data_IF_900753268611
#
_entry.id   IF_900753268611
#
_cell.length_a   1.000
_cell.length_b   1.000
_cell.length_c   1.000
_cell.angle_alpha   90.00
_cell.angle_beta   90.00
_cell.angle_gamma   90.00
#
_symmetry.space_group_name_H-M   'P 1'
#
loop_
_entity.id
_entity.type
_entity.pdbx_description
1 polymer ?
#
# COMPACT_ATOMS: atom_id res chain seq x y z
N UNK A 1 34.96 -1.06 6.54
CA UNK A 1 33.80 -0.08 5.43
C UNK A 1 32.69 -0.24 6.39
N UNK A 2 32.13 1.38 6.72
CA UNK A 2 30.82 1.46 7.17
C UNK A 2 30.01 2.54 6.11
N UNK A 3 28.45 1.66 5.89
CA UNK A 3 27.91 2.61 4.80
C UNK A 3 26.92 3.45 5.69
N UNK A 4 26.31 4.53 5.59
CA UNK A 4 25.39 5.27 6.05
C UNK A 4 24.31 5.21 4.89
N UNK A 5 23.40 4.96 5.78
CA UNK A 5 21.89 5.35 4.64
C UNK A 5 21.38 6.69 4.83
N UNK A 6 22.23 7.41 3.99
CA UNK A 6 21.25 9.43 3.80
C UNK A 6 19.95 9.54 3.63
N UNK A 7 19.62 8.66 2.38
CA UNK A 7 18.18 8.73 1.78
C UNK A 7 17.77 7.31 1.74
N UNK A 8 16.88 7.22 2.49
CA UNK A 8 15.83 5.96 2.83
C UNK A 8 14.46 6.24 2.63
N UNK A 9 13.66 5.47 1.63
CA UNK A 9 12.35 5.38 1.58
C UNK A 9 11.71 4.01 1.76
N UNK A 10 11.42 3.40 3.24
CA UNK A 10 10.65 2.69 4.06
C UNK A 10 9.66 1.91 3.53
N UNK A 11 9.22 0.41 3.55
CA UNK A 11 8.03 0.14 3.43
C UNK A 11 7.76 -1.05 4.48
N UNK A 12 6.60 -1.06 4.97
CA UNK A 12 6.62 -1.31 6.48
C UNK A 12 5.78 -2.82 5.62
N UNK A 13 5.80 -4.10 6.45
CA UNK A 13 5.33 -5.23 6.20
C UNK A 13 4.65 -5.97 7.69
N UNK A 14 3.07 -6.33 7.31
CA UNK A 14 2.95 -7.04 8.33
C UNK A 14 1.98 -8.13 8.16
N UNK A 15 2.51 -9.33 9.05
CA UNK A 15 1.14 -10.82 8.56
C UNK A 15 0.20 -10.27 9.72
N UNK A 16 -1.04 -10.09 8.97
CA UNK A 16 -2.47 -10.33 9.98
C UNK A 16 -3.08 -11.55 10.13
N UNK A 17 -3.01 -12.40 11.09
CA UNK A 17 -3.75 -13.87 10.81
C UNK A 17 -5.01 -14.16 11.35
N UNK A 18 -5.51 -12.70 11.83
CA UNK A 18 -7.32 -13.00 13.00
C UNK A 18 -8.16 -12.21 12.11
N UNK A 19 -7.57 -12.24 10.54
CA UNK A 19 -9.02 -11.72 10.00
C UNK A 19 -9.74 -12.85 9.39
N UNK A 20 -11.34 -12.68 9.18
CA UNK A 20 -11.69 -13.37 8.40
C UNK A 20 -11.77 -12.65 7.05
N UNK A 21 -10.85 -13.37 6.51
CA UNK A 21 -10.42 -12.95 5.18
C UNK A 21 -11.50 -13.55 4.24
N UNK A 22 -12.60 -14.35 4.19
CA UNK A 22 -13.43 -14.74 3.64
C UNK A 22 -14.47 -13.80 2.82
N UNK A 23 -15.29 -13.27 4.59
CA UNK A 23 -15.91 -12.02 4.92
C UNK A 23 -15.21 -10.71 3.91
N UNK A 24 -13.93 -10.62 3.93
CA UNK A 24 -13.34 -9.39 3.35
C UNK A 24 -13.50 -9.33 2.05
N UNK A 25 -13.13 -10.71 1.60
CA UNK A 25 -13.07 -10.77 0.26
C UNK A 25 -14.51 -10.36 -0.91
N UNK A 26 -15.52 -11.16 0.14
CA UNK A 26 -17.19 -10.80 -0.36
C UNK A 26 -17.11 -9.58 0.13
N UNK A 27 -17.06 -8.21 1.08
CA UNK A 27 -17.10 -6.96 0.93
C UNK A 27 -16.14 -6.51 -0.50
N UNK A 28 -15.22 -6.99 -0.35
CA UNK A 28 -14.57 -6.39 -1.73
C UNK A 28 -15.38 -6.86 -2.97
N UNK A 29 -15.93 -7.97 -3.33
CA UNK A 29 -16.69 -8.35 -4.40
C UNK A 29 -17.75 -7.35 -4.31
N UNK A 30 -18.36 -7.27 -3.45
CA UNK A 30 -20.02 -6.60 -3.37
C UNK A 30 -19.85 -5.08 -3.81
N UNK A 31 -18.71 -4.12 -3.41
CA UNK A 31 -18.21 -3.04 -3.72
C UNK A 31 -17.68 -2.52 -5.22
N UNK A 32 -16.84 -3.46 -5.73
CA UNK A 32 -16.66 -3.68 -6.98
C UNK A 32 -17.50 -4.10 -8.35
N UNK A 33 -18.53 -5.03 -7.68
CA UNK A 33 -19.45 -5.73 -8.81
C UNK A 33 -20.92 -4.82 -8.76
N UNK A 34 -21.22 -3.75 -7.67
CA UNK A 34 -22.44 -3.42 -7.59
C UNK A 34 -22.52 -2.45 -8.45
N UNK A 35 -23.82 -2.22 -9.46
CA UNK A 35 -24.07 -1.59 -10.33
C UNK A 35 -24.43 0.07 -10.12
N UNK A 36 -24.33 0.44 -8.98
CA UNK A 36 -25.25 1.59 -8.40
C UNK A 36 -24.12 2.60 -7.74
N UNK A 37 -22.45 1.58 -7.39
CA UNK A 37 -21.64 2.45 -7.61
C UNK A 37 -20.73 3.06 -8.56
N UNK A 38 -21.60 3.36 -9.56
CA UNK A 38 -21.13 3.78 -10.81
C UNK A 38 -20.85 5.15 -10.74
N UNK A 39 -20.66 5.91 -9.60
CA UNK A 39 -19.99 6.88 -9.54
C UNK A 39 -18.78 7.20 -9.03
N UNK A 40 -17.57 7.85 -9.33
CA UNK A 40 -16.04 8.77 -9.43
C UNK A 40 -15.32 7.92 -8.89
N UNK A 41 -15.99 7.49 -7.76
CA UNK A 41 -15.42 6.64 -6.55
C UNK A 41 -16.17 4.69 -6.46
N UNK A 42 -16.64 4.15 -7.26
CA UNK A 42 -16.68 2.97 -7.63
C UNK A 42 -16.59 1.80 -6.51
N UNK A 43 -15.21 2.07 -6.14
CA UNK A 43 -14.90 1.04 -4.93
C UNK A 43 -15.04 1.50 -3.80
N UNK A 44 -15.32 2.62 -3.20
CA UNK A 44 -15.53 3.00 -2.24
C UNK A 44 -16.21 1.88 -0.99
N UNK A 45 -15.72 2.08 0.10
CA UNK A 45 -16.27 0.55 0.93
C UNK A 45 -16.91 1.43 2.03
N UNK A 46 -16.71 2.64 2.42
CA UNK A 46 -16.96 3.41 3.74
C UNK A 46 -16.10 3.23 4.75
N UNK A 47 -15.82 4.06 5.70
CA UNK A 47 -15.00 3.79 6.63
C UNK A 47 -15.97 3.79 7.95
N UNK A 48 -17.30 3.79 7.55
CA UNK A 48 -17.71 3.17 8.90
C UNK A 48 -18.58 2.02 8.20
N UNK A 49 -18.00 0.68 7.19
CA UNK A 49 -18.29 -0.24 7.19
C UNK A 49 -17.95 -1.36 8.46
N UNK A 50 -18.96 -1.89 9.03
CA UNK A 50 -18.82 -2.70 10.25
C UNK A 50 -18.23 -3.86 9.92
N UNK A 51 -17.91 -4.39 8.85
CA UNK A 51 -16.73 -5.88 8.41
C UNK A 51 -15.21 -5.05 8.54
N UNK A 52 -14.78 -3.48 8.22
CA UNK A 52 -13.83 -3.15 8.63
C UNK A 52 -13.24 -2.39 9.58
N UNK A 53 -14.10 -2.52 10.74
CA UNK A 53 -13.62 -1.49 12.16
C UNK A 53 -12.43 -2.00 12.40
N UNK A 54 -12.16 -3.20 12.57
CA UNK A 54 -11.33 -3.65 13.19
C UNK A 54 -9.63 -3.86 12.53
N UNK A 55 -10.31 -4.20 11.19
CA UNK A 55 -9.09 -3.74 10.10
C UNK A 55 -8.13 -2.11 10.37
N UNK A 56 -9.46 -1.29 10.52
CA UNK A 56 -9.48 0.46 10.41
C UNK A 56 -8.08 0.71 11.94
N UNK A 57 -8.77 0.47 12.75
CA UNK A 57 -8.24 0.08 14.15
C UNK A 57 -6.61 -0.19 14.04
N UNK A 58 -6.36 -1.14 13.44
CA UNK A 58 -4.88 -1.95 13.11
C UNK A 58 -4.20 -1.00 12.46
N UNK A 59 -5.12 -0.56 11.03
CA UNK A 59 -4.14 0.52 10.01
C UNK A 59 -3.73 1.82 10.95
N UNK A 60 -4.82 2.14 11.73
CA UNK A 60 -4.52 3.37 12.55
C UNK A 60 -3.62 3.54 13.48
N UNK A 61 -3.62 2.12 14.07
CA UNK A 61 -2.41 1.86 15.43
C UNK A 61 -0.86 1.83 14.76
N UNK A 62 -0.93 0.57 13.48
CA UNK A 62 0.40 1.02 12.47
C UNK A 62 1.23 2.51 12.09
N UNK A 63 -0.02 3.15 11.57
CA UNK A 63 0.14 4.52 11.00
C UNK A 63 0.70 5.78 11.97
N UNK A 64 0.32 5.37 13.15
CA UNK A 64 0.45 6.18 14.05
C UNK A 64 1.93 5.97 15.16
N UNK A 65 2.45 4.60 15.00
CA UNK A 65 3.55 4.08 15.05
C UNK A 65 4.93 4.68 14.29
N UNK A 66 4.67 4.60 13.06
CA UNK A 66 5.40 5.25 12.01
C UNK A 66 5.68 6.56 12.19
N UNK A 67 4.02 7.24 12.38
CA UNK A 67 4.28 8.95 12.80
C UNK A 67 4.83 9.23 13.87
N UNK A 68 4.80 8.31 14.86
CA UNK A 68 5.80 8.90 16.35
C UNK A 68 6.92 8.63 15.97
N UNK A 69 7.44 7.62 15.17
CA UNK A 69 8.87 7.11 14.68
C UNK A 69 9.35 8.89 14.21
N UNK A 70 8.68 9.84 13.02
CA UNK A 70 9.06 10.60 12.47
C UNK A 70 8.95 11.84 13.41
N UNK A 71 8.32 12.45 14.40
CA UNK A 71 8.39 13.42 15.22
C UNK A 71 7.61 13.05 16.72
N UNK A 72 8.07 14.03 17.39
CA UNK A 72 7.70 13.64 19.31
C UNK A 72 7.10 14.87 19.20
N UNK A 73 6.21 15.52 18.07
CA UNK A 73 4.76 16.34 18.65
C UNK A 73 3.63 15.66 19.24
N UNK A 74 3.05 15.61 20.55
CA UNK A 74 1.61 14.95 20.85
C UNK A 74 1.14 15.32 20.25
N UNK A 75 0.73 16.48 19.59
CA UNK A 75 -0.78 17.04 19.33
C UNK A 75 -0.52 16.84 17.54
N UNK A 76 -0.26 15.44 16.81
CA UNK A 76 -0.34 15.41 15.52
C UNK A 76 -1.00 13.56 15.76
N UNK A 77 -2.07 13.43 15.19
CA UNK A 77 -2.73 12.12 14.94
C UNK A 77 -2.94 11.76 13.26
N UNK A 78 -3.00 10.35 13.42
CA UNK A 78 -3.42 10.05 12.22
C UNK A 78 -4.59 9.96 12.08
N UNK A 79 -5.51 9.72 10.38
CA UNK A 79 -6.96 9.62 10.14
C UNK A 79 -7.07 9.05 8.73
N UNK A 80 -7.81 8.23 8.75
CA UNK A 80 -8.33 7.26 7.63
C UNK A 80 -8.97 8.51 6.95
N UNK A 81 -8.41 8.61 5.76
CA UNK A 81 -9.55 9.85 4.73
C UNK A 81 -10.37 8.80 3.57
N UNK A 82 -9.57 7.53 3.25
CA UNK A 82 -10.40 6.48 2.40
C UNK A 82 -10.04 5.67 2.25
N UNK A 83 -11.16 4.52 2.04
CA UNK A 83 -11.24 2.96 2.11
C UNK A 83 -11.35 2.44 0.74
N UNK A 84 -10.92 1.93 -0.02
CA UNK A 84 -11.87 0.88 -1.68
C UNK A 84 -11.33 -0.43 -1.61
N UNK A 85 -12.17 -1.31 -2.29
CA UNK A 85 -11.86 -2.26 -2.44
C UNK A 85 -11.00 -2.14 -4.07
N UNK A 86 -10.12 -3.83 -4.40
CA UNK A 86 -9.96 -3.57 -5.53
C UNK A 86 -10.32 -5.22 -5.90
N UNK A 87 -11.00 -5.53 -6.74
CA UNK A 87 -11.12 -7.42 -7.09
C UNK A 87 -10.23 -7.56 -8.77
N UNK A 88 -9.06 -8.29 -8.31
CA UNK A 88 -8.54 -7.88 -9.97
C UNK A 88 -8.49 -9.97 -10.49
N UNK A 89 -9.28 -9.79 -11.80
CA UNK A 89 -9.25 -11.06 -12.14
C UNK A 89 -8.26 -10.93 -13.35
N UNK A 90 -8.07 -12.03 -14.28
CA UNK A 90 -7.54 -11.92 -15.76
C UNK A 90 -6.35 -10.68 -15.57
N UNK A 91 -5.50 -10.89 -15.17
CA UNK A 91 -4.16 -9.62 -15.90
C UNK A 91 -4.36 -8.23 -15.56
N UNK A 92 -5.40 -7.98 -14.90
CA UNK A 92 -5.85 -6.51 -14.64
C UNK A 92 -4.65 -5.73 -14.16
N UNK A 93 -4.01 -4.77 -14.62
CA UNK A 93 -3.16 -3.88 -14.12
C UNK A 93 -3.71 -2.52 -13.00
N UNK A 94 -3.10 -2.09 -12.54
CA UNK A 94 -2.96 -0.69 -12.14
C UNK A 94 -2.08 0.13 -12.47
N UNK A 95 -1.99 1.28 -13.44
CA UNK A 95 -1.38 1.99 -13.78
C UNK A 95 0.13 2.50 -12.73
N UNK A 96 1.04 3.01 -12.83
CA UNK A 96 1.75 3.53 -12.35
C UNK A 96 1.53 5.01 -11.24
N UNK A 97 1.15 4.98 -10.35
CA UNK A 97 0.80 6.76 -9.59
C UNK A 97 1.10 6.62 -8.48
N UNK A 98 0.80 7.58 -7.89
CA UNK A 98 0.89 8.43 -6.10
C UNK A 98 -0.14 8.53 -5.71
N UNK A 99 -0.45 8.74 -4.23
CA UNK A 99 -1.59 9.12 -3.50
C UNK A 99 -1.26 10.13 -3.18
N UNK A 100 -1.87 10.84 -3.79
CA UNK A 100 -2.02 12.62 -3.40
C UNK A 100 -2.24 12.83 -2.37
N UNK A 101 -2.00 13.77 -1.67
CA UNK A 101 -2.72 14.80 -0.43
C UNK A 101 -2.95 13.54 0.67
N UNK A 102 -2.30 12.98 0.95
CA UNK A 102 -2.04 11.73 1.67
C UNK A 102 -0.93 11.45 2.57
N UNK A 103 -0.47 10.87 3.89
CA UNK A 103 1.05 11.11 4.44
C UNK A 103 1.36 9.45 4.07
N UNK A 104 -0.16 8.38 4.67
CA UNK A 104 0.51 7.11 3.64
C UNK A 104 -0.39 6.62 3.25
N UNK A 105 -0.30 4.97 2.34
CA UNK A 105 -0.77 4.85 1.53
C UNK A 105 -0.75 3.09 2.66
N UNK A 106 -2.22 2.40 2.76
CA UNK A 106 -1.85 0.94 3.24
C UNK A 106 -2.74 0.03 2.27
N UNK A 107 -2.52 -0.98 1.72
CA UNK A 107 -3.08 -2.39 1.23
C UNK A 107 -2.81 -3.34 2.21
N UNK A 108 -4.08 -3.83 2.63
CA UNK A 108 -4.52 -4.99 3.23
C UNK A 108 -4.78 -6.04 1.76
N UNK A 109 -3.80 -7.64 1.76
CA UNK A 109 -4.85 -8.65 0.98
C UNK A 109 -5.43 -9.47 1.71
N UNK A 110 -6.76 -9.56 1.76
CA UNK A 110 -7.46 -10.75 2.29
C UNK A 110 -7.40 -12.05 0.89
N UNK A 111 -7.22 -11.41 0.23
CA UNK A 111 -6.66 -13.13 -0.85
C UNK A 111 -5.57 -12.39 -1.49
N UNK A 112 -4.51 -12.90 -1.92
CA UNK A 112 -3.51 -12.96 -3.10
C UNK A 112 -2.50 -14.03 -2.77
N UNK A 113 -1.73 -14.70 -3.69
CA UNK A 113 -1.35 -16.19 -4.16
C UNK A 113 -0.19 -15.49 -4.77
N UNK A 114 0.23 -14.81 -6.35
CA UNK A 114 0.70 -14.22 -7.02
C UNK A 114 0.94 -12.91 -7.28
N UNK A 115 0.23 -12.27 -6.56
CA UNK A 115 0.05 -10.46 -6.57
C UNK A 115 1.51 -9.88 -6.60
N UNK A 116 1.93 -8.97 -7.78
CA UNK A 116 2.90 -7.82 -7.18
C UNK A 116 2.61 -6.49 -7.16
N UNK A 117 2.88 -5.61 -6.20
CA UNK A 117 3.12 -4.45 -6.51
C UNK A 117 4.99 -4.40 -6.21
N UNK A 118 5.04 -3.19 -7.44
CA UNK A 118 6.09 -2.67 -7.36
C UNK A 118 6.43 -1.16 -7.41
N UNK A 119 7.60 -0.72 -6.92
CA UNK A 119 7.92 0.47 -6.23
C UNK A 119 8.72 1.11 -6.85
N UNK A 120 9.08 2.16 -7.20
CA UNK A 120 9.59 2.97 -7.81
C UNK A 120 11.07 4.11 -6.73
N UNK A 121 12.23 3.93 -7.21
CA UNK A 121 12.76 4.77 -6.20
C UNK A 121 12.41 6.15 -6.63
N UNK A 122 12.24 6.96 -5.89
CA UNK A 122 12.44 8.18 -6.16
C UNK A 122 13.82 9.48 -6.98
N UNK A 123 15.03 8.31 -6.77
CA UNK A 123 16.19 9.23 -6.50
C UNK A 123 17.41 7.92 -7.97
N UNK A 124 16.25 7.19 -8.67
CA UNK A 124 16.97 6.57 -9.88
C UNK A 124 18.08 7.50 -10.75
N UNK A 125 17.75 8.83 -10.76
CA UNK A 125 18.26 9.30 -12.24
C UNK A 125 19.47 10.20 -11.18
N UNK A 126 19.37 10.17 -10.14
CA UNK A 126 20.39 10.99 -9.12
C UNK A 126 21.83 9.82 -9.40
N UNK A 127 21.82 8.62 -9.30
CA UNK A 127 22.87 7.44 -8.66
C UNK A 127 23.36 6.78 -9.95
N UNK A 128 22.80 6.33 -11.12
CA UNK A 128 22.89 5.51 -12.55
C UNK A 128 22.82 6.28 -13.41
N UNK A 129 23.14 7.65 -13.90
CA UNK A 129 22.70 8.73 -15.01
C UNK A 129 24.25 8.52 -15.86
N UNK A 130 25.30 7.70 -15.43
CA UNK A 130 26.54 8.00 -16.10
C UNK A 130 27.22 6.55 -16.07
N UNK A 131 26.55 5.65 -15.24
CA UNK A 131 27.75 4.52 -15.66
C UNK A 131 26.41 2.92 -16.35
N UNK A 132 26.67 2.85 -17.18
CA UNK A 132 25.92 1.58 -17.70
C UNK A 132 26.40 0.31 -16.76
N UNK A 133 25.62 -0.07 -16.09
CA UNK A 133 26.14 -1.24 -14.61
C UNK A 133 25.21 -1.93 -15.37
N UNK A 134 25.12 -3.48 -16.04
CA UNK A 134 24.73 -4.61 -15.78
C UNK A 134 24.89 -5.11 -14.53
N UNK A 135 24.00 -4.66 -13.38
CA UNK A 135 23.90 -5.13 -12.26
C UNK A 135 22.65 -6.60 -12.27
N UNK A 136 23.46 -7.68 -11.85
CA UNK A 136 23.39 -8.96 -11.45
C UNK A 136 22.61 -9.15 -10.12
N UNK A 137 22.69 -8.39 -9.20
CA UNK A 137 22.93 -8.44 -7.93
C UNK A 137 21.65 -7.27 -7.79
N UNK A 138 20.21 -7.32 -6.36
CA UNK A 138 19.76 -6.22 -6.15
C UNK A 138 20.78 -5.83 -5.18
N UNK A 139 21.27 -4.09 -4.74
CA UNK A 139 22.13 -3.44 -3.82
C UNK A 139 21.64 -1.95 -3.60
N UNK A 140 21.40 -1.19 -2.29
CA UNK A 140 20.96 -0.12 -2.05
C UNK A 140 21.23 0.90 -3.05
N UNK A 141 22.67 0.72 -3.76
CA UNK A 141 23.15 2.05 -4.51
C UNK A 141 22.81 1.72 -6.14
N UNK A 142 22.04 0.48 -6.62
CA UNK A 142 21.64 0.34 -7.93
C UNK A 142 20.13 0.05 -7.99
N UNK A 143 19.89 0.03 -7.05
CA UNK A 143 17.86 -0.24 -7.32
C UNK A 143 17.46 1.02 -7.78
N UNK A 144 16.86 0.57 -8.76
CA UNK A 144 16.06 1.27 -9.32
C UNK A 144 14.10 1.38 -8.98
N UNK A 145 13.82 -0.09 -8.73
CA UNK A 145 13.00 -0.28 -8.03
C UNK A 145 12.53 -1.56 -7.63
N UNK A 146 11.89 -1.60 -6.63
CA UNK A 146 11.35 -3.10 -5.56
C UNK A 146 10.27 -3.63 -5.54
N UNK A 147 10.01 -4.95 -6.17
CA UNK A 147 8.83 -5.80 -6.03
C UNK A 147 8.19 -6.41 -5.08
N UNK A 148 7.36 -6.12 -4.12
CA UNK A 148 7.01 -6.93 -3.24
C UNK A 148 5.60 -7.71 -3.60
N UNK A 149 5.94 -9.64 -3.46
CA UNK A 149 5.12 -9.94 -3.31
C UNK A 149 3.85 -10.44 -2.06
N UNK A 150 2.87 -9.87 -2.12
CA UNK A 150 1.91 -9.89 -1.14
C UNK A 150 1.11 -11.14 -0.86
N UNK A 151 1.06 -11.53 0.16
CA UNK A 151 0.97 -13.07 0.36
C UNK A 151 -0.65 -12.79 1.49
N UNK A 152 -1.77 -13.46 1.37
CA UNK A 152 -3.20 -13.69 2.08
C UNK A 152 -2.57 -13.43 3.49
N UNK A 153 -3.54 -11.90 3.97
CA UNK A 153 -3.23 -11.75 5.71
C UNK A 153 -1.95 -10.55 5.31
N UNK A 154 -1.35 -10.37 4.35
CA UNK A 154 -0.22 -9.02 4.40
C UNK A 154 -1.33 -7.66 5.01
N UNK A 155 -0.47 -6.82 5.34
CA UNK A 155 -0.77 -4.98 5.92
C UNK A 155 0.23 -4.52 4.93
N UNK A 156 0.68 -3.86 3.93
CA UNK A 156 1.72 -3.01 3.17
C UNK A 156 1.32 -1.84 3.41
N UNK A 157 2.21 -0.60 4.37
CA UNK A 157 1.90 0.43 4.48
C UNK A 157 3.53 1.23 4.01
N UNK A 158 3.64 2.34 2.99
CA UNK A 158 4.52 3.10 2.29
C UNK A 158 3.82 4.36 2.19
N UNK A 159 5.21 5.13 2.23
CA UNK A 159 4.39 6.33 2.10
C UNK A 159 3.75 6.92 0.74
N UNK A 160 2.38 7.80 0.79
CA UNK A 160 1.86 8.13 0.10
C UNK A 160 2.39 9.09 -1.59
N UNK A 161 3.67 8.87 -1.67
CA UNK A 161 4.14 9.65 -2.82
C UNK A 161 4.78 9.19 -3.34
N UNK A 162 5.13 8.03 -2.85
CA UNK A 162 6.22 7.08 -3.55
C UNK A 162 5.63 6.41 -5.42
N UNK A 163 5.55 6.58 -5.89
CA UNK A 163 5.28 5.62 -7.22
C UNK A 163 5.43 4.17 -7.15
N UNK A 164 4.67 3.78 -7.60
CA UNK A 164 4.16 2.33 -7.77
C UNK A 164 2.87 2.13 -8.97
N UNK A 165 3.21 0.69 -8.98
CA UNK A 165 2.10 -0.11 -9.91
C UNK A 165 1.99 -1.53 -9.69
N UNK A 166 0.90 -1.73 -9.85
CA UNK A 166 0.43 -2.96 -9.33
C UNK A 166 0.40 -3.95 -10.53
N UNK A 167 1.26 -4.93 -10.36
CA UNK A 167 1.58 -5.87 -11.77
C UNK A 167 0.32 -6.79 -12.16
N UNK A 168 0.10 -6.88 -12.95
CA UNK A 168 -0.99 -8.38 -13.18
C UNK A 168 -0.87 -9.28 -12.48
N UNK A 169 -1.28 -10.32 -11.97
CA UNK A 169 -1.21 -11.79 -11.47
C UNK A 169 -2.24 -12.11 -12.04
N UNK A 170 -2.53 -14.01 -11.91
CA UNK A 170 -2.57 -14.85 -13.15
C UNK A 170 -3.84 -15.49 -12.29
N UNK A 171 -3.72 -15.34 -10.70
CA UNK A 171 -4.40 -16.32 -9.60
C UNK A 171 -5.47 -14.65 -9.11
N UNK A 172 -6.66 -14.94 -8.84
CA UNK A 172 -7.47 -13.95 -8.20
C UNK A 172 -6.85 -12.93 -7.42
N UNK A 173 -7.05 -11.88 -6.90
CA UNK A 173 -6.52 -11.19 -6.23
C UNK A 173 -7.61 -10.42 -5.37
N UNK A 174 -7.85 -10.02 -4.13
CA UNK A 174 -8.49 -9.17 -3.29
C UNK A 174 -7.28 -7.83 -3.06
N UNK A 175 -7.56 -6.84 -2.65
CA UNK A 175 -6.94 -5.92 -1.77
C UNK A 175 -7.88 -4.76 -1.25
N UNK A 176 -7.75 -4.35 -0.07
CA UNK A 176 -8.53 -3.39 0.51
C UNK A 176 -7.16 -2.15 0.82
N UNK A 177 -7.74 -1.31 0.09
CA UNK A 177 -6.61 0.14 0.06
C UNK A 177 -7.04 0.79 0.87
N UNK A 178 -6.15 2.08 1.77
CA UNK A 178 -6.54 3.21 2.78
C UNK A 178 -5.83 4.17 2.15
N UNK A 179 -6.21 5.31 2.01
CA UNK A 179 -5.22 6.90 2.27
C UNK A 179 -5.45 7.40 3.56
N UNK A 180 -4.38 7.76 4.32
CA UNK A 180 -4.40 8.01 6.01
C UNK A 180 -3.69 9.41 5.42
N UNK A 181 -4.08 10.56 6.17
CA UNK A 181 -3.93 11.60 6.78
C UNK A 181 -2.92 11.79 7.86
N UNK A 182 -2.35 13.08 7.92
CA UNK A 182 -2.65 13.49 9.72
C UNK A 182 -2.94 15.02 9.76
N UNK A 183 -3.27 15.26 11.26
CA UNK A 183 -3.88 16.46 11.24
C UNK A 183 -3.49 16.79 12.58
N UNK A 184 -3.54 17.83 13.16
CA UNK A 184 -3.30 18.77 14.89
C UNK A 184 -4.82 18.51 15.18
N UNK A 185 -4.25 17.95 16.50
CA UNK A 185 -5.53 17.99 17.83
C UNK A 185 -5.68 19.33 18.37
#
# INVERSE_FOLDING_TARGET
>A
MFNERIFSVGITKFQINNFDNQTLCKQVEYFCTNPHNKTVNKRDMGLDNPHLIELNKVILQQSQLILNGLTSNPNVEVYLQRVWGNHNVNENICSPHVHRESFLSAVYYPKSTDGRIQFYSPFTDAILSHVPVIADKYHEFNSSQHTVYPKTGWLILFPANLLHVVLPSKEERHSIVYDIGVKLI
#
